data_IF_692192350857
#
_entry.id   IF_692192350857
#
_cell.length_a   1.000
_cell.length_b   1.000
_cell.length_c   1.000
_cell.angle_alpha   90.00
_cell.angle_beta   90.00
_cell.angle_gamma   90.00
#
_symmetry.space_group_name_H-M   'P 1'
#
loop_
_entity.id
_entity.type
_entity.pdbx_description
1 polymer ?
#
# COMPACT_ATOMS: atom_id res chain seq x y z
N UNK A 1 1.21 37.08 42.33
CA UNK A 1 2.64 37.37 41.69
C UNK A 1 2.87 36.59 40.05
N UNK A 2 2.29 37.46 39.28
CA UNK A 2 3.43 37.24 37.69
C UNK A 2 4.01 35.97 37.62
N UNK A 3 4.03 35.18 36.41
CA UNK A 3 3.98 35.02 35.23
C UNK A 3 5.61 36.08 34.23
N UNK A 4 6.33 35.43 34.19
CA UNK A 4 7.58 35.50 33.15
C UNK A 4 7.78 34.56 32.47
N UNK A 5 6.98 33.79 31.15
CA UNK A 5 7.39 34.55 29.41
C UNK A 5 8.95 33.52 28.96
N UNK A 6 8.37 32.97 27.62
CA UNK A 6 8.10 33.64 26.61
C UNK A 6 8.86 34.10 25.80
N UNK A 7 10.22 33.69 25.45
CA UNK A 7 11.01 35.08 24.36
C UNK A 7 10.70 34.15 22.90
N UNK A 8 9.98 34.28 22.01
CA UNK A 8 10.04 34.61 20.84
C UNK A 8 10.76 35.78 20.37
N UNK A 9 11.31 35.42 19.02
CA UNK A 9 11.79 35.75 17.82
C UNK A 9 12.75 37.95 17.86
N UNK A 10 13.21 37.90 17.52
CA UNK A 10 13.58 39.04 16.65
C UNK A 10 15.44 38.65 15.71
N UNK A 11 15.49 38.08 15.07
CA UNK A 11 16.11 38.75 13.52
C UNK A 11 17.35 38.74 13.17
N UNK A 12 17.77 37.79 12.19
CA UNK A 12 18.67 38.42 10.89
C UNK A 12 20.03 39.19 11.71
N UNK A 13 21.58 38.43 11.28
CA UNK A 13 22.00 38.87 10.60
C UNK A 13 22.96 37.78 9.57
N UNK A 14 22.36 37.95 8.33
CA UNK A 14 23.05 37.49 7.35
C UNK A 14 24.53 37.50 7.10
N UNK A 15 25.69 36.41 7.23
CA UNK A 15 26.73 36.57 7.27
C UNK A 15 27.06 35.16 5.45
N UNK A 16 27.45 35.86 4.77
CA UNK A 16 27.66 35.24 3.80
C UNK A 16 29.32 34.43 3.62
N UNK A 17 29.20 32.71 3.77
CA UNK A 17 30.38 31.66 3.73
C UNK A 17 30.09 31.44 2.37
N UNK A 18 30.12 31.59 1.16
CA UNK A 18 30.00 30.92 0.25
C UNK A 18 31.62 30.03 0.14
N UNK A 19 31.53 29.33 -0.77
CA UNK A 19 33.18 28.21 -1.58
C UNK A 19 33.22 27.56 -0.47
N UNK A 20 32.60 26.02 -0.86
CA UNK A 20 33.16 25.05 -1.72
C UNK A 20 31.91 24.11 -1.95
N UNK A 21 31.59 24.13 -3.01
CA UNK A 21 29.92 23.56 -3.17
C UNK A 21 31.15 22.86 -4.31
N UNK A 22 31.04 21.43 -3.71
CA UNK A 22 31.79 20.59 -4.53
C UNK A 22 30.69 20.51 -6.19
N UNK A 23 31.75 20.66 -7.28
CA UNK A 23 30.91 20.73 -8.45
C UNK A 23 30.00 19.86 -8.60
N UNK A 24 28.75 20.15 -9.16
CA UNK A 24 27.67 19.53 -9.31
C UNK A 24 28.34 18.28 -10.52
N UNK A 25 27.95 17.09 -9.62
CA UNK A 25 27.62 15.64 -10.91
C UNK A 25 26.46 16.22 -11.40
N UNK A 26 27.08 16.89 -12.67
CA UNK A 26 25.66 16.70 -13.89
C UNK A 26 25.74 15.01 -13.95
N UNK A 27 25.08 14.79 -13.17
CA UNK A 27 24.65 13.11 -13.77
C UNK A 27 23.69 13.24 -15.28
N UNK A 28 24.65 12.92 -16.21
CA UNK A 28 23.74 13.11 -17.58
C UNK A 28 22.30 12.43 -17.47
N UNK A 29 21.46 13.19 -17.40
CA UNK A 29 19.83 13.18 -17.47
C UNK A 29 19.43 11.92 -18.65
N UNK A 30 20.31 12.38 -19.72
CA UNK A 30 20.06 11.37 -21.31
C UNK A 30 20.68 9.52 -20.76
N UNK A 31 21.37 9.73 -20.00
CA UNK A 31 21.81 8.14 -20.03
C UNK A 31 21.30 6.94 -18.62
N UNK A 32 20.31 8.16 -18.23
CA UNK A 32 19.32 7.30 -16.97
C UNK A 32 18.42 6.55 -17.45
N UNK A 33 17.48 7.53 -18.65
CA UNK A 33 16.06 7.12 -19.00
C UNK A 33 16.11 5.83 -19.26
N UNK A 34 16.65 5.19 -19.99
CA UNK A 34 16.52 3.64 -20.74
C UNK A 34 16.46 2.70 -19.51
N UNK A 35 16.48 2.89 -18.04
CA UNK A 35 16.89 1.54 -17.11
C UNK A 35 15.41 1.56 -16.30
N UNK A 36 14.58 2.84 -16.32
CA UNK A 36 13.26 2.35 -16.00
C UNK A 36 12.43 2.72 -16.89
N UNK A 37 12.40 2.35 -17.91
CA UNK A 37 11.36 2.09 -18.73
C UNK A 37 10.09 0.70 -17.92
N UNK A 38 9.07 0.47 -18.41
CA UNK A 38 7.85 0.17 -18.70
C UNK A 38 7.63 -0.12 -17.06
N UNK A 39 8.47 0.41 -15.84
CA UNK A 39 8.01 -0.14 -14.57
C UNK A 39 7.15 -0.64 -14.23
N UNK A 40 5.95 0.01 -14.62
CA UNK A 40 4.52 -0.38 -13.98
C UNK A 40 3.71 -1.75 -14.66
N UNK A 41 4.38 -1.76 -15.86
CA UNK A 41 4.28 -2.91 -16.73
C UNK A 41 5.28 -4.18 -15.95
N UNK A 42 6.58 -4.01 -15.84
CA UNK A 42 7.31 -4.91 -14.86
C UNK A 42 6.42 -5.26 -13.20
N UNK A 43 6.09 -4.46 -13.27
CA UNK A 43 5.38 -4.25 -11.70
C UNK A 43 4.31 -4.93 -11.89
N UNK A 44 3.39 -5.06 -12.86
CA UNK A 44 2.41 -5.69 -12.99
C UNK A 44 2.23 -7.29 -13.47
N UNK A 45 3.86 -7.51 -14.23
CA UNK A 45 3.94 -8.72 -14.05
C UNK A 45 4.85 -9.53 -12.66
N UNK A 46 5.41 -8.97 -11.81
CA UNK A 46 5.77 -9.38 -10.58
C UNK A 46 4.45 -9.64 -10.04
N UNK A 47 3.50 -8.62 -9.83
CA UNK A 47 2.29 -9.04 -9.37
C UNK A 47 1.70 -9.91 -9.72
N UNK A 48 1.53 -10.49 -10.79
CA UNK A 48 0.88 -11.75 -11.43
C UNK A 48 1.71 -12.69 -11.08
N UNK A 49 3.28 -12.48 -10.75
CA UNK A 49 3.82 -13.46 -9.67
C UNK A 49 3.54 -13.96 -8.83
N UNK A 50 3.12 -12.96 -7.42
CA UNK A 50 2.73 -12.78 -5.86
C UNK A 50 1.75 -13.65 -6.19
N UNK A 51 0.67 -13.26 -6.49
CA UNK A 51 -0.82 -13.50 -7.25
C UNK A 51 -0.60 -15.32 -7.49
N UNK A 52 0.29 -16.04 -8.29
CA UNK A 52 0.08 -17.53 -8.64
C UNK A 52 1.23 -18.17 -7.01
N UNK A 53 1.71 -17.18 -6.29
CA UNK A 53 3.13 -17.89 -4.95
C UNK A 53 4.13 -18.19 -5.69
N UNK A 54 4.86 -17.87 -6.93
CA UNK A 54 5.98 -17.25 -7.37
C UNK A 54 6.93 -16.92 -6.94
N UNK A 55 7.27 -16.61 -5.37
CA UNK A 55 7.66 -15.64 -4.86
C UNK A 55 8.85 -15.20 -5.12
N UNK A 56 9.37 -16.00 -4.98
CA UNK A 56 11.17 -16.34 -5.64
C UNK A 56 11.41 -16.04 -7.16
N UNK A 57 10.71 -15.93 -8.21
CA UNK A 57 10.72 -15.02 -9.13
C UNK A 57 10.10 -13.63 -9.06
N UNK A 58 9.03 -13.45 -8.47
CA UNK A 58 8.57 -12.28 -7.86
C UNK A 58 9.54 -11.06 -7.28
N UNK A 59 10.47 -12.09 -6.26
CA UNK A 59 11.51 -11.13 -5.67
C UNK A 59 12.73 -10.90 -6.43
N UNK A 60 13.03 -11.77 -7.13
CA UNK A 60 14.26 -11.24 -8.57
C UNK A 60 13.61 -10.03 -9.22
N UNK A 61 12.75 -10.31 -10.02
CA UNK A 61 11.98 -8.77 -10.49
C UNK A 61 11.73 -8.06 -10.24
N UNK A 62 11.22 -7.29 -8.57
CA UNK A 62 11.22 -6.74 -7.85
C UNK A 62 13.11 -6.17 -7.47
N UNK A 63 14.00 -6.88 -7.27
CA UNK A 63 15.34 -6.80 -6.62
C UNK A 63 15.96 -6.02 -7.92
N UNK A 64 15.58 -6.34 -9.65
CA UNK A 64 16.44 -6.26 -10.53
C UNK A 64 15.71 -4.67 -11.17
N UNK A 65 14.26 -4.76 -10.39
CA UNK A 65 14.01 -3.01 -10.27
C UNK A 65 14.33 -2.05 -9.52
N UNK A 66 15.09 -2.57 -8.17
CA UNK A 66 15.61 -2.16 -7.37
C UNK A 66 16.84 -1.96 -7.91
N UNK A 67 17.97 -2.36 -8.53
CA UNK A 67 19.32 -2.26 -9.02
C UNK A 67 19.45 -1.54 -10.24
N UNK A 68 18.40 -1.69 -11.37
CA UNK A 68 18.41 -0.72 -12.38
C UNK A 68 17.52 0.50 -12.28
N UNK A 69 16.98 0.75 -11.58
CA UNK A 69 16.18 2.02 -11.02
C UNK A 69 16.14 2.32 -9.41
N UNK A 70 17.04 2.17 -8.61
CA UNK A 70 17.17 2.21 -7.39
C UNK A 70 17.02 3.51 -6.30
N UNK A 71 16.74 4.42 -7.64
CA UNK A 71 15.69 6.01 -6.64
C UNK A 71 13.78 5.59 -6.62
N UNK A 72 13.43 4.77 -7.64
CA UNK A 72 12.49 4.74 -7.43
C UNK A 72 11.78 3.56 -6.26
N UNK A 73 10.48 3.73 -6.02
CA UNK A 73 10.17 3.35 -4.49
C UNK A 73 9.48 1.56 -4.89
N UNK A 74 8.97 1.93 -6.26
CA UNK A 74 8.43 0.57 -6.73
C UNK A 74 8.82 -0.61 -6.60
N UNK A 75 9.88 -1.05 -6.71
CA UNK A 75 10.94 -1.97 -6.60
C UNK A 75 11.03 -2.53 -5.03
N UNK A 76 10.83 -1.45 -4.14
CA UNK A 76 11.00 -1.36 -2.82
C UNK A 76 9.44 -2.21 -2.33
N UNK A 77 8.38 -1.27 -3.10
CA UNK A 77 6.85 -1.83 -2.31
C UNK A 77 6.94 -3.15 -3.22
N UNK A 78 7.26 -3.56 -4.05
CA UNK A 78 7.03 -5.02 -4.59
C UNK A 78 7.29 -6.05 -3.53
N UNK A 79 8.94 -5.86 -3.35
CA UNK A 79 9.83 -6.58 -2.28
C UNK A 79 8.60 -6.84 -0.52
N UNK A 80 7.92 -5.60 -0.19
CA UNK A 80 7.28 -5.58 0.93
C UNK A 80 6.51 -5.72 0.79
N UNK A 81 5.43 -6.38 -0.66
CA UNK A 81 4.56 -7.08 -1.00
C UNK A 81 4.61 -8.35 -0.64
N UNK A 82 5.40 -8.46 -1.24
CA UNK A 82 5.93 -10.27 -1.39
C UNK A 82 5.76 -11.10 0.48
N UNK A 83 6.52 -10.24 0.65
CA UNK A 83 6.85 -10.46 2.28
C UNK A 83 5.39 -10.54 3.22
N UNK A 84 4.99 -9.42 3.06
CA UNK A 84 3.35 -8.81 3.58
C UNK A 84 2.37 -10.32 3.47
N UNK A 85 2.38 -10.79 2.06
CA UNK A 85 1.60 -11.71 1.62
C UNK A 85 2.23 -12.87 2.26
N UNK A 86 3.35 -13.76 2.26
CA UNK A 86 3.34 -14.27 2.78
C UNK A 86 3.40 -14.44 4.50
N UNK A 87 3.18 -13.73 5.12
CA UNK A 87 2.69 -13.31 6.50
C UNK A 87 1.43 -13.70 6.49
N UNK A 88 0.62 -12.98 5.52
CA UNK A 88 -0.58 -13.11 5.71
C UNK A 88 -1.30 -14.53 5.42
N UNK A 89 -0.03 -15.44 4.73
CA UNK A 89 -0.98 -16.76 3.80
C UNK A 89 -0.36 -17.70 5.48
N UNK A 90 0.97 -17.26 6.39
CA UNK A 90 1.15 -18.02 7.62
C UNK A 90 0.27 -17.46 8.55
N UNK A 91 -0.26 -16.28 8.33
CA UNK A 91 -1.04 -15.30 9.26
C UNK A 91 0.07 -15.33 10.95
N UNK A 92 1.01 -14.76 10.69
CA UNK A 92 2.40 -14.44 11.72
C UNK A 92 2.89 -13.06 11.10
N UNK A 93 4.26 -13.08 11.20
CA UNK A 93 5.34 -12.27 11.44
C UNK A 93 6.49 -12.24 10.87
N UNK A 94 6.70 -13.98 10.46
CA UNK A 94 8.01 -14.49 10.60
C UNK A 94 8.82 -13.23 9.93
N UNK A 95 8.46 -12.97 8.98
CA UNK A 95 9.06 -11.90 7.88
C UNK A 95 9.37 -10.56 8.00
N UNK A 96 9.13 -10.23 9.36
CA UNK A 96 8.90 -8.86 9.90
C UNK A 96 9.88 -7.92 9.57
N UNK A 97 11.17 -8.73 9.88
CA UNK A 97 12.75 -7.96 9.51
C UNK A 97 13.27 -7.83 8.28
N UNK A 98 12.52 -8.90 7.46
CA UNK A 98 13.03 -8.34 6.35
C UNK A 98 12.12 -7.69 5.75
N UNK A 99 10.78 -7.45 5.73
CA UNK A 99 9.64 -6.66 5.67
C UNK A 99 10.69 -5.02 6.25
N UNK A 100 10.89 -4.86 7.34
CA UNK A 100 11.34 -3.22 7.83
C UNK A 100 12.38 -3.25 7.44
N UNK A 101 13.17 -3.94 6.98
CA UNK A 101 14.47 -3.82 5.98
C UNK A 101 14.25 -3.05 4.73
N UNK A 102 13.14 -3.78 4.40
CA UNK A 102 12.60 -3.66 2.82
C UNK A 102 12.08 -2.05 2.69
N UNK A 103 11.15 -1.69 3.59
CA UNK A 103 10.41 -0.67 3.83
C UNK A 103 11.27 0.42 4.23
N UNK A 104 12.62 0.44 5.23
CA UNK A 104 13.34 1.59 5.34
C UNK A 104 14.22 1.50 3.73
N UNK A 105 14.78 0.68 3.20
CA UNK A 105 15.44 1.22 1.89
C UNK A 105 14.88 1.93 1.06
N UNK A 106 13.01 1.06 1.12
CA UNK A 106 11.78 2.29 0.28
C UNK A 106 11.82 3.57 0.49
N UNK A 107 11.66 3.89 2.04
CA UNK A 107 11.58 5.17 2.36
C UNK A 107 12.82 6.05 2.04
N UNK A 108 14.25 5.66 2.10
CA UNK A 108 15.05 6.12 1.20
C UNK A 108 15.08 7.09 0.06
N UNK A 109 14.03 5.76 -0.88
CA UNK A 109 13.54 6.28 -1.99
C UNK A 109 12.73 7.06 -1.90
N UNK A 110 12.04 7.28 -1.18
CA UNK A 110 10.55 8.25 -1.03
C UNK A 110 11.40 9.44 -0.92
N UNK A 111 12.18 9.38 -0.20
CA UNK A 111 12.87 10.53 0.99
C UNK A 111 13.61 11.17 -0.51
N UNK A 112 14.22 11.11 -1.38
CA UNK A 112 14.67 11.08 -2.72
C UNK A 112 14.04 11.74 -3.60
N UNK A 113 12.55 11.03 -3.90
CA UNK A 113 11.53 11.34 -4.87
C UNK A 113 11.15 12.88 -4.24
N UNK A 114 11.21 13.01 -3.07
CA UNK A 114 10.61 14.21 -2.41
C UNK A 114 11.54 15.60 -2.45
N UNK A 115 12.72 14.94 -2.60
CA UNK A 115 13.46 16.14 -2.58
C UNK A 115 13.59 16.70 -4.59
N UNK A 116 12.91 15.94 -5.21
CA UNK A 116 12.85 16.19 -6.67
C UNK A 116 11.87 17.34 -6.77
N UNK A 117 12.56 18.29 -7.90
CA UNK A 117 11.54 19.79 -8.02
C UNK A 117 10.45 19.42 -8.54
N UNK A 118 10.32 18.42 -9.64
CA UNK A 118 8.56 18.43 -10.07
C UNK A 118 9.14 16.77 -10.28
N UNK A 119 8.46 15.77 -9.39
CA UNK A 119 8.54 14.28 -9.41
C UNK A 119 6.98 13.89 -9.86
N UNK A 120 7.27 13.10 -10.82
CA UNK A 120 5.98 12.73 -11.57
C UNK A 120 4.84 12.03 -10.89
N UNK A 121 3.64 11.98 -11.39
CA UNK A 121 2.46 11.43 -10.57
C UNK A 121 2.90 9.67 -10.41
N UNK A 122 3.46 9.48 -11.10
CA UNK A 122 3.68 7.78 -10.82
C UNK A 122 4.77 7.67 -9.66
N UNK A 123 5.76 8.11 -9.74
CA UNK A 123 6.46 8.60 -8.39
C UNK A 123 6.73 8.92 -7.19
N UNK A 124 5.29 9.59 -7.15
CA UNK A 124 4.20 10.08 -6.04
C UNK A 124 3.37 8.96 -5.66
N UNK A 125 2.85 8.20 -6.88
CA UNK A 125 2.20 7.10 -6.27
C UNK A 125 2.95 6.08 -5.58
N UNK A 126 3.45 5.01 -6.10
CA UNK A 126 4.80 4.70 -5.72
C UNK A 126 5.25 5.08 -4.25
N UNK A 127 5.63 6.46 -4.46
CA UNK A 127 6.05 6.92 -2.94
C UNK A 127 5.10 6.68 -1.62
N UNK A 128 3.67 6.95 -2.38
CA UNK A 128 2.50 7.07 -1.17
C UNK A 128 2.15 5.74 -1.31
N UNK A 129 2.12 4.26 -1.87
CA UNK A 129 2.10 2.94 -1.90
C UNK A 129 3.15 2.21 -0.91
N UNK A 130 4.59 2.93 -0.88
CA UNK A 130 5.31 2.00 0.42
C UNK A 130 4.90 2.24 1.67
N UNK A 131 4.73 3.49 1.63
CA UNK A 131 4.29 4.54 3.08
C UNK A 131 3.17 3.55 3.81
N UNK A 132 1.94 3.66 2.78
CA UNK A 132 1.13 2.93 2.87
C UNK A 132 0.56 1.67 3.33
N UNK A 133 1.58 1.20 2.32
CA UNK A 133 2.13 -0.44 2.87
C UNK A 133 2.83 -0.66 4.49
N UNK A 134 3.71 0.18 4.66
CA UNK A 134 3.93 0.26 5.99
C UNK A 134 2.95 0.38 6.66
N UNK A 135 2.31 1.62 7.13
CA UNK A 135 1.14 1.87 7.69
C UNK A 135 0.11 0.95 7.80
N UNK A 136 -0.31 -0.11 6.80
CA UNK A 136 -0.91 -1.23 7.16
C UNK A 136 -0.19 -2.61 7.76
N UNK A 137 0.85 -2.54 7.51
CA UNK A 137 1.66 -3.65 8.30
C UNK A 137 1.61 -3.18 9.82
N UNK A 138 1.82 -2.09 10.00
CA UNK A 138 1.95 -1.58 11.52
C UNK A 138 0.43 -1.44 11.78
N UNK A 139 -0.59 -1.27 11.28
CA UNK A 139 -2.26 -2.03 11.71
C UNK A 139 -1.98 -3.00 12.06
N UNK A 140 -1.16 -4.09 11.64
CA UNK A 140 -1.50 -5.49 11.79
C UNK A 140 -1.02 -5.47 12.62
N UNK A 141 0.16 -4.78 13.28
CA UNK A 141 0.86 -5.53 14.55
C UNK A 141 0.46 -4.56 15.86
N UNK A 142 -1.00 -3.61 15.54
CA UNK A 142 -1.42 -2.88 16.31
C UNK A 142 -0.92 -1.97 17.09
N UNK A 143 0.18 -1.29 16.18
CA UNK A 143 0.85 -0.47 16.11
C UNK A 143 -0.11 1.17 16.20
N UNK A 144 -1.40 1.48 16.41
CA UNK A 144 -2.26 2.37 15.61
C UNK A 144 -1.82 3.99 15.36
N UNK A 145 -0.42 4.13 16.67
CA UNK A 145 -0.14 5.70 16.24
C UNK A 145 0.77 5.64 14.73
N UNK A 146 1.87 4.47 14.72
CA UNK A 146 2.25 4.65 13.57
C UNK A 146 1.71 4.18 12.21
N UNK A 147 1.05 3.57 12.17
CA UNK A 147 0.10 3.08 11.14
C UNK A 147 -1.05 4.27 10.57
N UNK A 148 -1.32 5.52 11.69
CA UNK A 148 -2.22 6.45 11.49
C UNK A 148 -1.28 7.42 11.12
N UNK A 149 -0.15 7.75 11.59
CA UNK A 149 0.74 8.90 11.36
C UNK A 149 1.25 8.49 9.44
N UNK A 150 1.83 7.11 9.49
CA UNK A 150 2.06 6.85 7.67
C UNK A 150 0.63 6.62 6.86
N UNK A 151 -0.77 6.53 7.53
CA UNK A 151 -1.77 6.36 6.70
C UNK A 151 -2.04 7.76 6.38
N UNK A 152 -1.59 8.58 7.39
CA UNK A 152 -1.80 10.17 7.18
C UNK A 152 -0.57 10.60 6.13
N UNK A 153 0.23 10.17 5.89
CA UNK A 153 1.34 10.56 5.08
C UNK A 153 1.54 10.50 3.64
N UNK A 154 0.89 9.08 3.87
CA UNK A 154 0.74 8.07 2.26
C UNK A 154 -0.82 9.22 1.51
N UNK A 155 -1.79 9.28 2.47
CA UNK A 155 -2.93 10.15 1.46
C UNK A 155 -2.50 11.40 1.50
N UNK A 156 -1.32 12.15 2.05
CA UNK A 156 -1.06 13.53 1.95
C UNK A 156 -0.48 13.47 0.23
N UNK A 157 0.17 12.58 0.49
CA UNK A 157 1.00 12.30 -1.13
C UNK A 157 -0.07 11.55 -2.16
N UNK A 158 -1.39 11.40 -2.20
CA UNK A 158 -2.13 10.67 -2.82
C UNK A 158 -3.02 12.23 -2.90
N UNK A 159 -3.46 12.95 -1.80
CA UNK A 159 -3.83 14.14 -2.68
C UNK A 159 -3.29 15.31 -3.06
N UNK A 160 -2.18 15.18 -3.20
CA UNK A 160 -0.97 15.94 -4.49
C UNK A 160 -1.18 15.06 -5.34
N UNK A 161 -1.17 14.34 -5.62
CA UNK A 161 -1.58 13.63 -7.03
C UNK A 161 -3.02 13.76 -7.58
N UNK A 162 -3.69 13.52 -7.28
CA UNK A 162 -5.28 14.01 -7.21
C UNK A 162 -5.42 15.66 -7.39
N UNK A 163 -4.62 16.47 -7.07
CA UNK A 163 -4.54 17.62 -7.43
C UNK A 163 -3.93 18.26 -8.39
N UNK A 164 -2.84 17.36 -9.06
CA UNK A 164 -2.39 17.22 -10.24
C UNK A 164 -2.89 16.86 -11.53
N UNK A 165 -3.52 15.87 -11.30
CA UNK A 165 -4.01 15.39 -12.52
C UNK A 165 -5.15 14.34 -11.32
N UNK A 166 -6.65 14.86 -11.16
CA UNK A 166 -7.69 14.14 -10.46
C UNK A 166 -8.42 13.07 -11.43
N UNK A 167 -7.69 12.76 -12.54
CA UNK A 167 -8.03 11.73 -13.41
C UNK A 167 -7.15 10.36 -13.32
N UNK A 168 -6.10 10.62 -12.41
CA UNK A 168 -5.00 9.64 -11.72
C UNK A 168 -5.88 8.83 -10.72
N UNK A 169 -6.48 7.98 -11.48
CA UNK A 169 -7.97 6.60 -11.13
C UNK A 169 -6.86 5.67 -9.58
N UNK A 170 -5.89 4.86 -9.95
CA UNK A 170 -4.92 4.45 -8.98
C UNK A 170 -4.79 5.28 -8.03
N UNK A 171 -4.80 6.47 -7.74
CA UNK A 171 -4.34 7.31 -6.55
C UNK A 171 -5.60 7.18 -5.48
N UNK A 172 -6.93 7.30 -6.16
CA UNK A 172 -7.82 6.64 -5.59
C UNK A 172 -8.08 5.96 -4.52
N UNK A 173 -7.09 4.56 -4.89
CA UNK A 173 -7.01 3.55 -3.93
C UNK A 173 -6.75 4.12 -2.29
N UNK A 174 -5.68 4.83 -2.15
CA UNK A 174 -5.28 5.62 -0.98
C UNK A 174 -6.71 6.16 -0.06
N UNK A 175 -7.28 7.00 -0.75
CA UNK A 175 -8.15 7.96 -0.43
C UNK A 175 -10.01 6.95 -0.01
N UNK A 176 -9.78 5.79 -1.00
CA UNK A 176 -10.92 5.51 -0.18
C UNK A 176 -10.76 4.28 0.88
N UNK A 177 -9.81 3.78 0.93
CA UNK A 177 -9.18 3.28 1.93
C UNK A 177 -8.90 3.25 3.19
N UNK A 178 -8.46 4.65 3.35
CA UNK A 178 -8.67 5.59 4.09
C UNK A 178 -9.63 6.10 4.89
N UNK A 179 -10.70 6.68 3.97
CA UNK A 179 -12.14 7.07 4.45
C UNK A 179 -13.02 5.49 4.96
N UNK A 180 -13.23 4.61 4.31
CA UNK A 180 -13.75 3.74 4.60
C UNK A 180 -12.87 2.98 5.97
N UNK A 181 -11.93 2.68 6.05
CA UNK A 181 -11.07 2.21 7.52
C UNK A 181 -11.28 3.02 8.81
N UNK A 182 -10.87 4.64 8.37
CA UNK A 182 -11.51 5.78 9.76
C UNK A 182 -12.95 5.30 10.03
N UNK A 183 -13.48 5.25 9.20
CA UNK A 183 -14.90 5.58 9.50
C UNK A 183 -15.69 4.33 10.34
N UNK A 184 -14.83 3.16 10.52
CA UNK A 184 -14.99 1.88 10.80
C UNK A 184 -14.21 2.31 12.21
N UNK A 185 -12.97 2.89 12.60
CA UNK A 185 -12.71 2.97 13.71
C UNK A 185 -13.15 4.14 14.24
N UNK A 186 -13.29 4.82 13.71
CA UNK A 186 -14.15 6.36 14.81
C UNK A 186 -15.77 5.98 14.88
N UNK A 187 -16.31 4.91 14.75
CA UNK A 187 -17.47 4.42 14.64
C UNK A 187 -17.35 4.20 16.06
N UNK A 188 -16.88 2.76 17.08
CA UNK A 188 -16.43 2.64 18.15
C UNK A 188 -16.42 3.96 19.32
N UNK A 189 -15.76 5.11 18.67
CA UNK A 189 -15.67 6.36 19.45
C UNK A 189 -16.87 7.43 18.59
N UNK A 190 -18.57 6.58 18.88
CA UNK A 190 -19.18 7.31 18.56
C UNK A 190 -19.59 8.38 19.49
N UNK A 191 -19.31 9.04 20.45
CA UNK A 191 -19.26 9.92 21.48
C UNK A 191 -19.07 11.16 20.92
N UNK A 192 -17.88 10.83 19.95
CA UNK A 192 -16.99 12.38 19.46
C UNK A 192 -17.99 12.63 18.02
N UNK A 193 -18.65 14.11 17.91
CA UNK A 193 -19.79 13.95 16.82
C UNK A 193 -18.69 14.81 15.53
N UNK A 194 -17.74 14.46 15.58
CA UNK A 194 -16.82 15.38 14.56
C UNK A 194 -16.13 14.17 13.54
N UNK A 195 -16.76 12.94 13.31
CA UNK A 195 -16.47 12.22 12.31
C UNK A 195 -17.76 11.21 11.42
N UNK A 196 -17.97 12.09 10.59
CA UNK A 196 -19.36 11.27 9.88
C UNK A 196 -19.41 9.93 9.26
N UNK A 197 -19.87 8.80 9.63
CA UNK A 197 -19.87 7.60 8.70
C UNK A 197 -20.10 7.91 7.43
N UNK A 198 -18.43 7.25 6.71
CA UNK A 198 -18.20 7.77 5.11
C UNK A 198 -17.98 5.85 4.88
N UNK A 199 -18.43 5.32 5.52
CA UNK A 199 -18.19 3.67 4.74
C UNK A 199 -18.40 3.98 3.23
N UNK A 200 -19.52 4.15 3.13
CA UNK A 200 -20.40 4.00 1.87
C UNK A 200 -19.74 4.66 0.66
N UNK A 201 -19.32 5.78 0.86
CA UNK A 201 -18.00 7.04 0.28
C UNK A 201 -16.84 5.89 0.18
N UNK A 202 -16.25 5.17 0.82
CA UNK A 202 -15.15 4.73 0.49
C UNK A 202 -15.22 3.55 0.10
N UNK A 203 -16.31 2.61 -0.09
CA UNK A 203 -16.94 1.73 -0.33
C UNK A 203 -16.79 1.69 -2.03
N UNK A 204 -17.61 3.04 -2.38
CA UNK A 204 -17.71 3.32 -3.89
C UNK A 204 -16.51 3.54 -4.73
N UNK A 205 -15.37 4.28 -3.83
CA UNK A 205 -14.57 5.05 -4.24
C UNK A 205 -13.25 3.95 -4.89
N UNK A 206 -13.72 2.74 -3.71
CA UNK A 206 -12.53 1.28 -4.03
C UNK A 206 -13.81 0.71 -4.74
N UNK A 207 -14.67 0.26 -5.30
CA UNK A 207 -15.10 0.25 -6.39
C UNK A 207 -14.78 0.64 -7.53
N UNK A 208 -15.13 2.03 -7.72
CA UNK A 208 -14.56 2.60 -9.28
C UNK A 208 -13.47 1.97 -9.44
N UNK A 209 -12.17 2.40 -8.09
CA UNK A 209 -10.71 2.31 -8.80
C UNK A 209 -10.41 0.68 -9.44
N UNK A 210 -11.48 -0.62 -8.70
CA UNK A 210 -11.34 -1.62 -9.12
C UNK A 210 -11.58 -2.37 -10.19
N UNK A 211 -12.31 -1.34 -11.03
CA UNK A 211 -13.38 -1.28 -12.21
C UNK A 211 -12.49 -0.67 -13.65
N UNK A 212 -11.19 0.48 -13.01
CA UNK A 212 -10.76 1.38 -13.96
C UNK A 212 -9.71 1.40 -13.64
N UNK A 213 -8.87 1.00 -12.76
CA UNK A 213 -7.35 1.46 -12.45
C UNK A 213 -6.76 0.56 -13.39
N UNK A 214 -5.57 0.96 -13.93
CA UNK A 214 -4.92 -0.18 -14.57
C UNK A 214 -3.44 -0.92 -13.42
N UNK A 215 -2.76 -0.25 -12.57
CA UNK A 215 -2.40 -1.13 -11.10
C UNK A 215 -2.92 -1.35 -10.11
N UNK A 216 -3.90 -0.79 -9.65
CA UNK A 216 -4.45 -0.84 -8.35
C UNK A 216 -6.00 -1.45 -8.47
N UNK A 217 -6.22 -2.08 -9.61
CA UNK A 217 -7.12 -2.77 -10.19
C UNK A 217 -7.68 -3.95 -9.02
N UNK A 218 -6.98 -4.61 -9.41
CA UNK A 218 -7.07 -5.87 -8.52
C UNK A 218 -6.55 -5.87 -6.95
N UNK A 219 -5.56 -5.05 -6.61
CA UNK A 219 -5.69 -4.91 -4.87
C UNK A 219 -6.59 -3.90 -5.17
N UNK A 220 -7.42 -3.27 -5.05
CA UNK A 220 -8.49 -2.41 -4.74
C UNK A 220 -9.82 -4.10 -4.84
N UNK A 221 -10.10 -4.45 -6.22
CA UNK A 221 -10.95 -5.53 -5.93
C UNK A 221 -10.59 -6.73 -4.77
N UNK A 222 -9.46 -7.15 -4.09
CA UNK A 222 -9.25 -7.76 -3.37
C UNK A 222 -9.94 -7.54 -1.87
N UNK A 223 -9.11 -5.92 -1.69
CA UNK A 223 -9.65 -5.05 -0.70
C UNK A 223 -11.49 -4.85 -0.89
N UNK A 224 -12.04 -5.08 -1.70
CA UNK A 224 -13.36 -4.58 -1.56
C UNK A 224 -13.79 -6.04 -1.16
N UNK A 225 -13.59 -6.66 -1.35
CA UNK A 225 -14.04 -8.73 -0.90
C UNK A 225 -13.82 -8.66 0.87
N UNK A 226 -12.37 -8.12 1.11
CA UNK A 226 -12.25 -7.94 2.98
C UNK A 226 -13.29 -6.58 3.11
N UNK A 227 -13.52 -5.90 2.63
CA UNK A 227 -14.47 -4.81 2.91
C UNK A 227 -16.08 -5.09 3.09
N UNK A 228 -16.49 -6.24 2.21
CA UNK A 228 -17.45 -6.48 2.07
C UNK A 228 -17.56 -7.49 3.26
N UNK A 229 -16.34 -8.65 3.50
CA UNK A 229 -16.33 -9.28 4.84
C UNK A 229 -16.70 -8.37 6.01
N UNK A 230 -16.03 -7.38 6.18
CA UNK A 230 -15.96 -6.47 7.54
C UNK A 230 -17.24 -6.38 7.64
N UNK A 231 -17.90 -5.51 6.66
CA UNK A 231 -19.88 -5.26 6.72
C UNK A 231 -20.68 -6.35 6.97
N UNK A 232 -19.79 -7.73 7.14
CA UNK A 232 -21.02 -8.53 7.39
C UNK A 232 -21.63 -9.17 5.69
N UNK A 233 -21.10 -8.46 4.43
CA UNK A 233 -22.06 -8.68 3.40
C UNK A 233 -21.22 -10.05 2.70
N UNK A 234 -21.29 -11.48 3.24
CA UNK A 234 -20.28 -12.18 3.36
C UNK A 234 -20.42 -13.46 1.99
N UNK A 235 -22.10 -12.94 1.35
CA UNK A 235 -22.18 -13.30 -0.23
C UNK A 235 -21.90 -12.66 -1.11
N UNK A 236 -21.25 -11.01 -1.02
CA UNK A 236 -20.61 -10.45 -1.91
C UNK A 236 -18.73 -10.76 -1.54
N UNK A 237 -18.54 -11.17 -0.45
CA UNK A 237 -17.13 -11.43 -0.47
C UNK A 237 -16.88 -12.36 -1.09
N UNK A 238 -17.58 -13.27 -0.74
CA UNK A 238 -17.46 -14.72 -1.26
C UNK A 238 -17.34 -15.20 -2.84
N UNK A 239 -18.27 -13.58 -3.62
CA UNK A 239 -17.81 -13.62 -4.84
C UNK A 239 -16.70 -12.90 -5.61
N UNK A 240 -16.27 -12.25 -4.63
CA UNK A 240 -14.64 -11.80 -4.98
C UNK A 240 -13.73 -12.95 -4.97
N UNK A 241 -13.82 -13.55 -3.67
CA UNK A 241 -12.38 -14.46 -3.35
C UNK A 241 -12.71 -15.14 -4.50
N UNK A 242 -14.05 -15.63 -4.54
CA UNK A 242 -14.19 -17.09 -5.73
C UNK A 242 -13.73 -16.98 -6.89
N UNK A 243 -14.09 -15.37 -7.44
CA UNK A 243 -13.05 -15.15 -8.62
C UNK A 243 -11.49 -15.24 -8.71
N UNK A 244 -11.08 -15.08 -7.39
CA UNK A 244 -9.80 -14.93 -7.00
C UNK A 244 -9.05 -16.38 -7.24
N UNK A 245 -9.85 -17.04 -6.31
CA UNK A 245 -9.57 -18.37 -6.60
C UNK A 245 -9.95 -19.33 -7.64
N UNK A 246 -10.81 -18.65 -8.64
CA UNK A 246 -10.52 -19.40 -9.94
C UNK A 246 -9.34 -18.88 -10.90
N UNK A 247 -9.06 -17.28 -11.08
CA UNK A 247 -8.07 -17.16 -11.97
C UNK A 247 -6.60 -17.06 -10.82
N UNK A 248 -6.18 -18.07 -9.63
CA UNK A 248 -5.35 -18.04 -8.96
C UNK A 248 -5.48 -19.18 -8.61
N UNK A 249 -5.90 -20.26 -8.73
CA UNK A 249 -6.16 -21.65 -7.96
C UNK A 249 -4.81 -22.16 -7.26
N UNK A 250 -3.70 -21.98 -7.34
CA UNK A 250 -2.49 -21.88 -6.32
C UNK A 250 -2.30 -21.82 -5.09
N UNK A 251 -3.41 -20.56 -5.10
CA UNK A 251 -3.10 -19.66 -4.02
C UNK A 251 -3.82 -19.50 -2.90
N UNK A 252 -3.21 -19.88 -1.46
CA UNK A 252 -3.95 -20.57 -0.51
C UNK A 252 -4.70 -19.16 0.32
N UNK A 253 -4.14 -18.17 0.27
CA UNK A 253 -4.82 -16.69 0.94
C UNK A 253 -5.98 -16.56 0.23
N UNK A 254 -6.28 -16.36 -1.00
CA UNK A 254 -7.95 -16.63 -1.83
C UNK A 254 -8.45 -17.86 -1.44
N UNK A 255 -7.79 -18.68 -1.19
CA UNK A 255 -8.75 -19.67 -0.56
C UNK A 255 -9.31 -19.60 0.97
N UNK A 256 -8.50 -19.57 1.14
CA UNK A 256 -8.31 -18.89 3.19
C UNK A 256 -9.33 -17.92 3.30
N UNK A 257 -9.61 -16.90 2.60
CA UNK A 257 -10.16 -15.80 2.57
C UNK A 257 -11.95 -16.47 2.01
N UNK A 258 -11.99 -17.16 0.80
CA UNK A 258 -13.04 -17.55 1.13
C UNK A 258 -13.29 -18.67 1.79
N UNK A 259 -12.95 -19.76 2.29
CA UNK A 259 -13.00 -20.29 3.23
C UNK A 259 -13.77 -19.89 4.48
N UNK A 260 -12.78 -18.52 4.87
CA UNK A 260 -13.37 -18.05 5.80
C UNK A 260 -14.66 -17.30 5.76
N UNK A 261 -14.93 -16.93 4.58
CA UNK A 261 -15.95 -15.93 3.92
C UNK A 261 -17.41 -16.58 3.91
N UNK A 262 -17.23 -18.37 3.56
CA UNK A 262 -18.17 -19.41 3.72
C UNK A 262 -18.58 -19.52 5.30
N UNK A 263 -17.27 -19.73 6.47
CA UNK A 263 -17.78 -19.68 7.34
C UNK A 263 -18.68 -19.06 8.26
N UNK A 264 -18.28 -17.33 7.95
CA UNK A 264 -18.89 -16.89 8.43
C UNK A 264 -20.33 -16.37 8.30
N UNK A 265 -20.61 -17.07 6.44
CA UNK A 265 -21.71 -17.30 6.22
C UNK A 265 -22.67 -18.54 6.95
N UNK A 266 -21.66 -18.80 7.85
CA UNK A 266 -22.71 -20.37 8.53
C UNK A 266 -23.10 -21.70 7.18
N UNK A 267 -21.89 -21.43 6.22
CA UNK A 267 -21.47 -22.37 5.06
C UNK A 267 -20.86 -23.25 5.35
N UNK A 268 -21.23 -24.04 6.72
CA UNK A 268 -19.85 -25.42 7.33
C UNK A 268 -18.97 -26.53 6.21
N UNK A 269 -20.59 -26.67 5.11
CA UNK A 269 -20.04 -27.81 4.08
C UNK A 269 -19.18 -27.36 3.04
N UNK A 270 -19.46 -25.43 2.53
CA UNK A 270 -18.30 -25.23 1.47
C UNK A 270 -16.95 -24.75 2.20
N UNK A 271 -17.81 -24.09 3.18
CA UNK A 271 -16.27 -23.95 4.06
C UNK A 271 -15.01 -25.15 4.28
N UNK A 272 -15.48 -26.28 4.57
CA UNK A 272 -14.71 -26.72 4.83
C UNK A 272 -14.06 -27.59 3.65
N UNK A 273 -15.16 -27.52 2.34
CA UNK A 273 -14.40 -28.29 1.39
C UNK A 273 -13.31 -27.48 0.74
N UNK A 274 -13.32 -26.24 0.83
CA UNK A 274 -12.55 -24.79 0.63
C UNK A 274 -11.36 -25.16 1.41
N UNK A 275 -11.41 -25.36 2.54
CA UNK A 275 -10.07 -25.43 3.26
C UNK A 275 -9.78 -26.80 3.52
N UNK A 276 -10.40 -28.10 2.50
CA UNK A 276 -9.18 -29.54 2.50
C UNK A 276 -9.26 -29.18 1.13
N UNK A 277 -9.13 -28.49 0.24
CA UNK A 277 -8.77 -27.90 -1.11
C UNK A 277 -7.34 -27.23 -0.83
N UNK A 278 -7.19 -26.36 -0.14
CA UNK A 278 -6.14 -25.93 0.68
C UNK A 278 -5.03 -26.52 1.29
N UNK A 279 -5.60 -27.65 1.79
CA UNK A 279 -4.61 -28.44 2.49
C UNK A 279 -3.88 -29.83 1.93
N UNK A 280 -4.60 -29.66 0.37
CA UNK A 280 -4.25 -30.44 -0.54
C UNK A 280 -2.86 -29.39 -1.40
N UNK A 281 -3.23 -28.36 -1.41
CA UNK A 281 -1.58 -27.56 -1.89
C UNK A 281 -0.98 -27.50 -0.93
N UNK A 282 -0.83 -26.93 -0.08
CA UNK A 282 0.10 -26.71 1.16
C UNK A 282 -0.81 -27.27 2.56
N UNK A 283 -0.41 -28.47 2.80
CA UNK A 283 -0.14 -29.59 3.95
C UNK A 283 -0.19 -28.89 5.15
#
# INVERSE_FOLDING_TARGET
MKKIKRLSIVFFLVGIVFLNIPQGVCLDEETKKEDCENLMDRALGGQKLIFNRNYAEALAVFKNMQDSCNHSPLGFFGEMAIYEVQMLENEDFHLEKKFLDAAKRGDAAVNHVMQLYHPTEDELFYSAAVIGLDGFFQARKSNWWSAYTKGTRSRQIFNRILKSDPKFIDAKLGTGMYIYWRSVFTKEISFLPFFADKRAEGIAIVKDVSEKAKFAAEIAKINLGLIYFEEKRYKDAQKVFAEFVKNYPNTIIFRALLGKAYLADKQYKNSLAIFEESLKIDP
#
